data_IF_371480746530
#
_entry.id   IF_371480746530
#
_cell.length_a   1.000
_cell.length_b   1.000
_cell.length_c   1.000
_cell.angle_alpha   90.00
_cell.angle_beta   90.00
_cell.angle_gamma   90.00
#
_symmetry.space_group_name_H-M   'P 1'
#
loop_
_entity.id
_entity.type
_entity.pdbx_description
1 polymer ?
#
# COMPACT_ATOMS: atom_id res chain seq x y z
N UNK A 1 36.40 0.93 -0.18
CA UNK A 1 36.34 2.27 -1.05
C UNK A 1 36.75 2.01 -2.43
N UNK A 2 35.66 0.73 -3.02
CA UNK A 2 35.60 0.18 -4.79
C UNK A 2 33.74 0.09 -4.45
N UNK A 3 33.29 1.47 -5.22
CA UNK A 3 32.07 1.39 -5.59
C UNK A 3 32.01 0.18 -6.56
N UNK A 4 31.64 -0.71 -7.14
CA UNK A 4 31.07 -1.64 -7.80
C UNK A 4 29.77 -0.81 -8.64
N UNK A 5 30.40 -0.51 -9.84
CA UNK A 5 29.73 0.43 -10.69
C UNK A 5 28.60 -0.17 -11.34
N UNK A 6 27.55 0.22 -11.45
CA UNK A 6 26.33 -0.30 -11.26
C UNK A 6 26.04 -0.69 -12.82
N UNK A 7 26.11 -2.15 -13.52
CA UNK A 7 25.47 -1.93 -14.69
C UNK A 7 24.58 -1.05 -15.41
N UNK A 8 24.38 -0.66 -16.65
CA UNK A 8 23.53 0.42 -17.78
C UNK A 8 22.35 -0.29 -17.59
N UNK A 9 21.96 -1.28 -17.67
CA UNK A 9 21.01 -1.80 -16.89
C UNK A 9 20.34 -1.89 -15.59
N UNK A 10 20.92 -2.18 -14.78
CA UNK A 10 20.70 -1.56 -13.26
C UNK A 10 20.22 -0.10 -13.11
N UNK A 11 21.18 0.18 -13.59
CA UNK A 11 21.13 2.10 -13.23
C UNK A 11 19.86 2.53 -13.74
N UNK A 12 19.46 2.12 -15.15
CA UNK A 12 18.46 2.24 -15.70
C UNK A 12 17.15 2.08 -15.08
N UNK A 13 17.17 0.24 -14.24
CA UNK A 13 15.61 -0.44 -13.84
C UNK A 13 15.99 0.55 -12.03
N UNK A 14 16.43 0.99 -11.88
CA UNK A 14 16.53 2.11 -10.37
C UNK A 14 16.17 3.47 -10.89
N UNK A 15 16.26 3.74 -12.08
CA UNK A 15 15.55 4.87 -12.32
C UNK A 15 14.15 4.95 -12.69
N UNK A 16 13.90 4.28 -13.45
CA UNK A 16 12.41 3.66 -13.39
C UNK A 16 11.56 3.12 -12.16
N UNK A 17 12.14 2.78 -11.50
CA UNK A 17 11.39 2.22 -10.12
C UNK A 17 11.82 3.60 -9.48
N UNK A 18 12.07 4.50 -9.63
CA UNK A 18 11.84 5.62 -8.67
C UNK A 18 10.63 6.52 -9.34
N UNK A 19 10.07 6.50 -10.63
CA UNK A 19 9.12 7.04 -11.18
C UNK A 19 7.56 6.26 -11.26
N UNK A 20 8.11 4.87 -11.00
CA UNK A 20 6.67 4.10 -11.23
C UNK A 20 6.70 2.42 -10.32
N UNK A 21 7.64 2.92 -9.66
CA UNK A 21 8.16 1.53 -8.57
C UNK A 21 8.51 2.13 -7.04
N UNK A 22 8.86 3.28 -6.58
CA UNK A 22 8.39 3.46 -5.10
C UNK A 22 7.67 3.99 -4.38
N UNK A 23 6.35 3.73 -5.14
CA UNK A 23 5.10 4.14 -4.51
C UNK A 23 4.58 3.06 -3.90
N UNK A 24 4.84 1.89 -5.33
CA UNK A 24 3.88 0.70 -4.92
C UNK A 24 4.71 -0.49 -4.41
N UNK A 25 5.34 -0.10 -3.58
CA UNK A 25 6.11 -1.16 -2.66
C UNK A 25 6.19 -2.42 -3.56
N UNK A 26 7.32 -2.23 -4.23
CA UNK A 26 7.62 -3.07 -5.06
C UNK A 26 7.93 -5.00 -4.93
N UNK A 27 7.00 -5.11 -3.71
CA UNK A 27 6.95 -6.47 -3.50
C UNK A 27 5.28 -6.88 -3.21
N UNK A 28 4.16 -5.90 -3.34
CA UNK A 28 3.13 -6.74 -3.19
C UNK A 28 3.03 -7.51 -4.70
N UNK A 29 2.67 -9.10 -4.24
CA UNK A 29 3.14 -9.88 -4.84
C UNK A 29 1.51 -9.44 -6.06
N UNK A 30 0.22 -8.69 -5.68
CA UNK A 30 -0.88 -8.58 -6.52
C UNK A 30 -0.22 -7.35 -7.86
N UNK A 31 0.72 -6.59 -7.28
CA UNK A 31 1.46 -5.59 -8.91
C UNK A 31 2.06 -6.53 -9.34
N UNK A 32 2.70 -6.88 -9.36
CA UNK A 32 4.33 -7.41 -9.78
C UNK A 32 3.30 -8.59 -10.80
N UNK A 33 2.23 -9.68 -10.12
CA UNK A 33 1.54 -10.15 -10.81
C UNK A 33 0.71 -10.07 -11.87
N UNK A 34 -0.02 -9.01 -11.87
CA UNK A 34 -0.57 -7.81 -13.12
C UNK A 34 0.12 -7.84 -14.21
N UNK A 35 1.23 -7.16 -13.51
CA UNK A 35 2.32 -6.47 -14.48
C UNK A 35 2.76 -7.55 -15.51
N UNK A 36 2.82 -8.60 -15.08
CA UNK A 36 3.42 -10.21 -15.56
C UNK A 36 2.21 -10.57 -16.88
N UNK A 37 0.74 -10.40 -16.09
CA UNK A 37 -0.25 -11.27 -16.79
C UNK A 37 -0.42 -9.88 -18.08
N UNK A 38 0.02 -9.04 -17.60
CA UNK A 38 -0.33 -7.63 -19.30
C UNK A 38 0.77 -8.15 -19.98
N UNK A 39 2.07 -8.41 -19.46
CA UNK A 39 3.46 -8.56 -20.52
C UNK A 39 3.04 -9.55 -21.18
N UNK A 40 2.25 -11.13 -20.45
CA UNK A 40 2.31 -11.87 -21.41
C UNK A 40 0.79 -11.87 -22.40
N UNK A 41 -0.36 -11.40 -22.23
CA UNK A 41 -1.47 -10.60 -22.90
C UNK A 41 -0.71 -10.03 -24.43
N UNK A 42 0.18 -9.05 -23.95
CA UNK A 42 0.48 -8.18 -25.27
C UNK A 42 1.40 -8.56 -26.13
N UNK A 43 2.32 -9.99 -25.68
CA UNK A 43 3.29 -10.60 -26.43
C UNK A 43 2.08 -11.40 -27.06
N UNK A 44 1.32 -11.72 -26.75
CA UNK A 44 -0.15 -12.97 -27.20
C UNK A 44 -0.61 -12.40 -28.17
N UNK A 45 -1.23 -10.96 -28.00
CA UNK A 45 -1.76 -10.58 -28.62
C UNK A 45 -0.90 -9.93 -30.19
N UNK A 46 0.09 -9.23 -30.04
CA UNK A 46 0.92 -9.37 -30.55
C UNK A 46 1.59 -10.98 -31.93
N UNK A 47 1.88 -11.47 -30.92
CA UNK A 47 2.27 -13.17 -31.86
C UNK A 47 1.63 -13.09 -32.81
N UNK A 48 -0.05 -13.64 -32.22
CA UNK A 48 -1.41 -13.78 -33.23
C UNK A 48 -1.59 -12.73 -33.53
N UNK A 49 -1.76 -11.70 -33.78
CA UNK A 49 -1.66 -10.44 -34.79
C UNK A 49 -0.70 -10.66 -35.92
N UNK A 50 0.45 -10.89 -35.37
CA UNK A 50 1.78 -11.27 -37.11
C UNK A 50 1.29 -12.38 -37.56
N UNK A 51 1.03 -13.27 -36.72
CA UNK A 51 0.82 -14.83 -37.90
C UNK A 51 -0.54 -14.61 -38.33
N UNK A 52 -1.45 -13.90 -37.77
CA UNK A 52 -3.03 -13.45 -38.81
C UNK A 52 -2.66 -12.93 -40.32
N UNK A 53 -1.12 -11.97 -40.06
CA UNK A 53 -1.27 -11.06 -41.42
C UNK A 53 -0.07 -12.07 -42.08
N UNK A 54 0.71 -12.88 -41.54
CA UNK A 54 1.76 -13.77 -42.10
C UNK A 54 0.41 -14.69 -43.41
N UNK A 55 -0.73 -15.83 -42.66
CA UNK A 55 -1.30 -16.28 -43.15
C UNK A 55 -2.15 -15.78 -44.34
N UNK A 56 -2.27 -14.41 -44.42
CA UNK A 56 -2.90 -13.17 -45.42
C UNK A 56 -4.37 -13.47 -45.06
N UNK A 57 -4.63 -13.50 -43.69
CA UNK A 57 -5.79 -13.33 -42.67
C UNK A 57 -6.34 -11.68 -42.23
N UNK A 58 -5.07 -10.84 -42.54
CA UNK A 58 -5.36 -9.49 -41.89
C UNK A 58 -4.39 -8.37 -42.75
N UNK A 59 -4.71 -6.99 -42.63
CA UNK A 59 -3.61 -6.38 -43.61
C UNK A 59 -3.38 -6.38 -44.89
N UNK A 60 -2.71 -5.65 -45.08
CA UNK A 60 -2.06 -5.54 -46.69
C UNK A 60 -0.71 -6.57 -46.71
N UNK A 61 -0.53 -7.07 -48.26
CA UNK A 61 0.85 -7.54 -48.50
C UNK A 61 1.95 -6.74 -48.36
N UNK A 62 1.88 -5.43 -48.74
CA UNK A 62 3.18 -4.39 -48.40
C UNK A 62 3.87 -4.50 -46.94
N UNK A 63 3.04 -4.65 -46.14
CA UNK A 63 3.55 -4.40 -44.71
C UNK A 63 3.38 -5.71 -44.02
N UNK A 64 3.69 -6.76 -44.87
CA UNK A 64 4.23 -8.38 -44.51
C UNK A 64 5.36 -8.29 -43.64
N UNK A 65 6.23 -7.46 -44.40
CA UNK A 65 7.60 -7.82 -43.69
C UNK A 65 8.03 -6.38 -42.44
N UNK A 66 7.51 -5.62 -42.06
CA UNK A 66 7.12 -4.68 -41.18
C UNK A 66 6.20 -5.72 -39.97
N UNK A 67 5.52 -6.03 -40.29
CA UNK A 67 4.64 -6.61 -39.31
C UNK A 67 5.35 -8.01 -38.27
N UNK A 68 6.19 -8.91 -39.38
CA UNK A 68 6.88 -9.80 -39.16
C UNK A 68 8.23 -9.04 -38.04
N UNK A 69 8.79 -8.73 -38.41
CA UNK A 69 10.12 -7.83 -37.95
C UNK A 69 9.63 -7.65 -36.56
N UNK A 70 8.22 -6.51 -36.56
CA UNK A 70 7.28 -6.34 -35.06
C UNK A 70 7.58 -7.60 -34.37
N UNK A 71 6.45 -8.59 -34.92
CA UNK A 71 6.60 -9.30 -33.97
C UNK A 71 7.72 -10.20 -33.42
N UNK A 72 8.81 -10.33 -34.33
CA UNK A 72 9.98 -11.02 -33.98
C UNK A 72 10.77 -10.11 -32.59
N UNK A 73 10.74 -9.38 -32.87
CA UNK A 73 11.57 -8.09 -32.17
C UNK A 73 10.59 -8.11 -30.50
N UNK A 74 9.35 -7.92 -30.38
CA UNK A 74 8.45 -8.40 -29.24
C UNK A 74 8.82 -9.43 -28.40
N UNK A 75 9.24 -10.68 -29.39
CA UNK A 75 9.39 -12.15 -28.69
C UNK A 75 10.82 -12.41 -28.26
N UNK A 76 11.54 -11.52 -29.04
CA UNK A 76 13.00 -11.47 -28.85
C UNK A 76 13.16 -10.92 -27.23
N UNK A 77 12.80 -10.06 -27.14
CA UNK A 77 12.85 -9.29 -25.77
C UNK A 77 12.07 -9.57 -24.27
N UNK A 78 10.99 -10.30 -25.21
CA UNK A 78 10.25 -11.43 -23.84
C UNK A 78 10.94 -12.52 -23.99
N UNK A 79 11.93 -12.95 -24.81
CA UNK A 79 12.44 -14.17 -24.34
C UNK A 79 13.73 -14.08 -23.32
N UNK A 80 14.30 -12.47 -23.86
CA UNK A 80 15.71 -12.27 -22.86
C UNK A 80 14.97 -11.56 -21.65
N UNK A 81 13.86 -10.98 -21.32
CA UNK A 81 13.06 -11.42 -20.07
C UNK A 81 12.87 -12.67 -19.14
N UNK A 82 12.27 -13.87 -20.30
CA UNK A 82 12.18 -14.89 -19.24
C UNK A 82 13.56 -15.40 -19.21
N UNK A 83 14.46 -15.41 -20.06
CA UNK A 83 15.68 -15.82 -19.37
C UNK A 83 16.66 -14.78 -18.39
N UNK A 84 15.70 -13.64 -17.95
CA UNK A 84 16.31 -13.37 -16.79
C UNK A 84 17.41 -12.14 -17.24
N UNK A 85 17.57 -11.81 -18.44
CA UNK A 85 18.41 -10.69 -18.57
C UNK A 85 17.84 -9.22 -18.55
N UNK A 86 16.68 -9.27 -18.59
CA UNK A 86 15.89 -7.97 -18.73
C UNK A 86 15.01 -7.96 -17.51
N UNK A 87 14.91 -6.82 -16.70
CA UNK A 87 14.22 -7.08 -15.24
C UNK A 87 12.61 -6.78 -16.00
N UNK A 88 11.45 -7.52 -15.31
CA UNK A 88 9.96 -6.95 -15.86
C UNK A 88 10.15 -5.62 -16.21
N UNK A 89 10.00 -4.42 -15.44
CA UNK A 89 9.69 -3.05 -15.44
C UNK A 89 10.31 -2.18 -16.84
N UNK A 90 11.83 -2.76 -17.23
CA UNK A 90 12.58 -2.49 -18.35
C UNK A 90 11.80 -3.30 -19.72
N UNK A 91 11.86 -4.65 -19.69
CA UNK A 91 10.53 -5.25 -20.50
C UNK A 91 9.40 -4.41 -20.96
N UNK A 92 8.43 -3.99 -19.86
CA UNK A 92 7.55 -3.12 -20.49
C UNK A 92 7.65 -1.92 -20.67
N UNK A 93 8.86 -1.38 -20.35
CA UNK A 93 8.88 0.00 -21.05
C UNK A 93 9.21 -0.10 -22.44
N UNK A 94 10.28 -1.10 -22.76
CA UNK A 94 10.74 -1.22 -24.23
C UNK A 94 9.75 -2.09 -25.05
N UNK A 95 8.65 -3.02 -24.62
CA UNK A 95 7.34 -3.19 -25.70
C UNK A 95 6.81 -2.08 -25.89
N UNK A 96 6.11 -1.32 -25.03
CA UNK A 96 5.47 -0.44 -24.89
C UNK A 96 5.74 0.68 -25.50
N UNK A 97 7.32 0.95 -26.00
CA UNK A 97 7.96 2.00 -26.76
C UNK A 97 8.00 1.55 -28.04
N UNK A 98 8.43 0.40 -28.75
CA UNK A 98 8.57 -0.27 -29.44
C UNK A 98 6.77 -0.87 -30.33
N UNK A 99 6.02 -1.71 -29.54
CA UNK A 99 4.36 -1.15 -29.89
C UNK A 99 4.12 0.54 -30.38
N UNK A 100 4.29 1.67 -29.68
CA UNK A 100 4.03 2.76 -29.98
C UNK A 100 4.66 3.21 -31.00
N UNK A 101 5.70 3.12 -31.71
CA UNK A 101 6.56 3.76 -32.54
C UNK A 101 6.07 2.49 -33.85
N UNK A 102 6.20 1.50 -33.70
CA UNK A 102 5.33 0.64 -34.89
C UNK A 102 4.21 1.29 -35.26
N UNK A 103 2.95 1.45 -34.73
CA UNK A 103 1.83 2.47 -34.49
C UNK A 103 1.98 3.13 -35.38
N UNK A 104 2.66 4.40 -34.57
CA UNK A 104 3.04 5.54 -35.06
C UNK A 104 3.11 6.21 -36.58
N UNK A 105 4.35 5.14 -36.57
CA UNK A 105 5.01 4.98 -38.26
C UNK A 105 3.86 4.53 -39.25
N UNK A 106 3.51 3.14 -38.80
CA UNK A 106 2.45 2.51 -39.70
C UNK A 106 1.28 3.55 -40.36
N UNK A 107 0.96 4.46 -39.32
CA UNK A 107 -0.06 5.32 -39.51
C UNK A 107 0.17 6.51 -40.78
N UNK A 108 1.64 7.16 -40.28
CA UNK A 108 1.98 7.92 -40.88
C UNK A 108 2.51 7.50 -42.02
N UNK A 109 2.97 6.56 -42.50
CA UNK A 109 3.47 5.86 -43.63
C UNK A 109 2.40 5.40 -44.42
N UNK A 110 1.44 5.35 -44.13
CA UNK A 110 -0.17 4.95 -44.67
C UNK A 110 -0.86 6.32 -45.12
N UNK A 111 -0.52 7.07 -44.48
CA UNK A 111 -0.60 8.96 -45.09
C UNK A 111 -0.21 9.25 -45.94
N UNK A 112 1.16 8.62 -45.75
CA UNK A 112 2.05 9.43 -47.16
C UNK A 112 1.71 8.97 -48.25
N UNK A 113 1.42 7.52 -48.11
CA UNK A 113 1.81 6.69 -49.16
C UNK A 113 0.04 5.97 -49.15
N UNK A 114 -0.68 6.85 -49.78
CA UNK A 114 -2.40 6.36 -50.06
C UNK A 114 -2.61 5.22 -51.06
N UNK A 115 -3.40 4.23 -49.90
CA UNK A 115 -3.75 3.19 -51.03
C UNK A 115 -5.43 3.03 -50.64
N UNK A 116 -6.26 2.38 -51.50
CA UNK A 116 -7.60 2.03 -51.11
C UNK A 116 -8.27 1.53 -49.66
N UNK A 117 -7.02 0.60 -49.18
CA UNK A 117 -7.39 0.19 -47.54
C UNK A 117 -6.74 1.17 -46.71
N UNK A 118 -6.04 2.70 -46.92
CA UNK A 118 -5.54 3.11 -45.81
C UNK A 118 -6.18 3.42 -44.96
N UNK A 119 -7.94 4.32 -44.95
CA UNK A 119 -8.42 4.34 -44.14
C UNK A 119 -8.51 3.11 -43.01
N UNK A 120 -9.16 2.55 -43.66
CA UNK A 120 -9.23 1.21 -42.92
C UNK A 120 -7.95 0.86 -41.76
N UNK A 121 -6.70 0.88 -42.59
CA UNK A 121 -5.66 0.49 -42.00
C UNK A 121 -5.55 1.19 -40.76
N UNK A 122 -5.48 2.90 -40.95
CA UNK A 122 -5.05 3.52 -39.88
C UNK A 122 -6.62 3.37 -38.82
N UNK A 123 -7.83 3.14 -39.53
CA UNK A 123 -8.97 2.91 -38.47
C UNK A 123 -8.43 1.43 -36.97
N UNK A 124 -7.99 0.48 -37.63
CA UNK A 124 -7.75 -0.74 -37.35
C UNK A 124 -5.74 0.16 -36.11
N UNK A 125 -5.25 0.63 -36.65
CA UNK A 125 -4.12 1.12 -35.81
C UNK A 125 -4.67 1.96 -34.33
N UNK A 126 -5.52 2.97 -34.80
CA UNK A 126 -6.28 3.30 -33.51
C UNK A 126 -7.05 2.69 -32.45
N UNK A 127 -7.82 1.48 -33.17
CA UNK A 127 -8.05 0.67 -32.12
C UNK A 127 -7.41 0.07 -31.65
N UNK A 128 -6.00 -0.81 -32.42
CA UNK A 128 -4.33 -1.28 -31.36
C UNK A 128 -4.35 -0.30 -30.49
N UNK A 129 -4.06 0.69 -30.66
CA UNK A 129 -3.09 2.42 -30.02
C UNK A 129 -4.22 2.38 -28.89
N UNK A 130 -6.09 2.33 -28.63
CA UNK A 130 -6.66 2.15 -27.49
C UNK A 130 -6.08 1.30 -26.90
N UNK A 131 -6.37 -0.24 -27.39
CA UNK A 131 -6.03 -1.49 -26.56
C UNK A 131 -4.44 -0.91 -25.54
N UNK A 132 -3.54 -0.34 -26.57
CA UNK A 132 -2.03 -0.26 -25.59
C UNK A 132 -2.41 0.94 -24.37
N UNK A 133 -3.07 1.85 -24.83
CA UNK A 133 -3.37 2.77 -23.46
C UNK A 133 -4.28 2.32 -22.55
N UNK A 134 -5.15 1.48 -22.86
CA UNK A 134 -5.53 0.62 -21.41
C UNK A 134 -4.33 -0.31 -21.05
N UNK A 135 -3.69 -1.32 -21.78
CA UNK A 135 -2.66 -1.85 -20.78
C UNK A 135 -1.54 -1.11 -20.50
N UNK A 136 -1.23 0.06 -20.66
CA UNK A 136 -0.51 0.84 -19.99
C UNK A 136 -0.94 1.22 -18.75
N UNK A 137 -2.34 2.02 -18.67
CA UNK A 137 -3.02 2.26 -17.64
C UNK A 137 -3.12 0.77 -16.76
N UNK A 138 -3.60 -0.13 -16.93
CA UNK A 138 -3.33 -1.47 -16.34
C UNK A 138 -2.00 -1.56 -15.10
N UNK A 139 -1.08 -1.47 -16.05
CA UNK A 139 0.44 -1.70 -14.73
C UNK A 139 0.71 -0.62 -14.23
N UNK A 140 -0.32 0.59 -14.07
CA UNK A 140 -0.09 2.19 -13.56
C UNK A 140 1.21 2.74 -13.71
N UNK A 141 1.50 3.02 -15.05
CA UNK A 141 2.17 3.25 -15.90
C UNK A 141 2.38 4.96 -16.25
N UNK A 142 1.42 5.74 -15.95
CA UNK A 142 0.95 7.17 -16.38
C UNK A 142 1.56 7.72 -17.06
N UNK A 143 3.07 8.19 -17.09
CA UNK A 143 3.63 8.52 -18.11
C UNK A 143 4.23 7.92 -19.25
N UNK A 144 4.53 6.70 -19.30
CA UNK A 144 4.16 5.83 -20.81
C UNK A 144 2.82 6.07 -21.17
N UNK A 145 1.46 6.15 -20.17
CA UNK A 145 0.52 6.00 -20.98
C UNK A 145 -0.13 7.67 -21.78
N UNK A 146 0.64 8.70 -20.95
CA UNK A 146 0.86 10.16 -21.55
C UNK A 146 1.80 10.56 -22.84
N UNK A 147 3.02 9.53 -22.88
CA UNK A 147 3.53 9.43 -23.95
C UNK A 147 2.71 8.85 -25.17
N UNK A 148 2.16 7.57 -24.68
CA UNK A 148 1.69 7.22 -26.08
C UNK A 148 1.03 8.00 -26.48
N UNK A 149 -0.14 8.44 -25.40
CA UNK A 149 -1.11 9.55 -25.78
C UNK A 149 -0.88 10.59 -26.89
N UNK A 150 0.31 11.08 -26.34
CA UNK A 150 1.32 12.60 -27.33
C UNK A 150 1.19 11.69 -28.61
N UNK A 151 2.64 10.34 -28.24
CA UNK A 151 2.82 10.37 -30.14
C UNK A 151 1.87 9.47 -30.79
N UNK A 152 0.71 8.90 -30.91
CA UNK A 152 -0.33 8.19 -31.00
C UNK A 152 -1.32 9.17 -31.51
N UNK A 153 -1.61 10.59 -30.71
CA UNK A 153 -2.58 11.12 -31.08
C UNK A 153 -2.01 12.16 -31.92
N UNK A 154 -0.70 12.76 -32.05
CA UNK A 154 0.02 13.34 -32.82
C UNK A 154 0.07 13.05 -34.39
N UNK A 155 0.37 11.76 -34.17
CA UNK A 155 0.27 10.54 -35.89
C UNK A 155 -0.88 10.45 -36.24
N UNK A 156 -2.01 10.33 -35.14
CA UNK A 156 -3.29 10.63 -36.30
C UNK A 156 -4.04 11.85 -36.61
N UNK A 157 -3.55 12.87 -35.86
CA UNK A 157 -3.77 14.29 -36.43
C UNK A 157 -2.97 14.34 -37.89
N UNK A 158 -1.80 14.04 -38.11
CA UNK A 158 -0.96 14.35 -39.12
C UNK A 158 -1.35 13.23 -39.95
N UNK A 159 -2.05 12.13 -39.61
CA UNK A 159 -2.58 11.56 -41.06
C UNK A 159 -4.16 11.73 -41.45
N UNK A 160 -4.63 12.36 -40.78
CA UNK A 160 -5.97 13.15 -40.97
C UNK A 160 -5.96 14.40 -41.71
N UNK A 161 -4.87 15.19 -41.26
CA UNK A 161 -4.34 16.36 -42.27
C UNK A 161 -3.52 15.82 -43.61
N UNK A 162 -2.75 15.18 -43.57
CA UNK A 162 -2.72 14.43 -45.20
C UNK A 162 -3.43 13.47 -46.02
N UNK A 163 -4.37 12.78 -45.41
CA UNK A 163 -5.18 11.88 -46.58
C UNK A 163 -6.51 13.06 -46.41
N UNK A 164 -7.07 13.96 -46.14
CA UNK A 164 -8.22 14.73 -46.05
C UNK A 164 -9.60 14.22 -45.46
N UNK A 165 -9.31 12.75 -44.87
CA UNK A 165 -10.72 11.68 -44.89
C UNK A 165 -11.56 12.16 -44.16
N UNK A 166 -12.76 12.89 -44.50
CA UNK A 166 -13.98 12.84 -43.42
C UNK A 166 -14.36 12.35 -42.21
N UNK A 167 -14.09 10.85 -42.53
CA UNK A 167 -14.27 9.81 -41.52
C UNK A 167 -13.00 9.84 -40.47
N UNK A 168 -11.79 10.22 -40.74
CA UNK A 168 -10.94 10.24 -39.41
C UNK A 168 -11.29 11.11 -39.04
N UNK A 169 -11.39 12.95 -39.53
CA UNK A 169 -11.77 14.44 -39.01
C UNK A 169 -12.88 14.01 -38.68
N UNK A 170 -13.89 13.77 -38.77
CA UNK A 170 -14.86 13.38 -37.61
C UNK A 170 -14.69 12.60 -36.63
N UNK A 171 -13.86 11.63 -36.73
CA UNK A 171 -13.60 10.53 -35.61
C UNK A 171 -12.55 11.31 -34.27
N UNK A 172 -12.02 12.18 -34.99
CA UNK A 172 -10.78 12.83 -33.75
C UNK A 172 -11.26 13.85 -32.93
N UNK A 173 -12.37 14.45 -32.91
CA UNK A 173 -13.46 15.09 -31.52
C UNK A 173 -13.29 13.79 -30.02
N UNK A 174 -14.18 12.83 -30.62
CA UNK A 174 -14.26 11.57 -30.06
C UNK A 174 -12.60 10.80 -28.90
N UNK A 175 -12.08 10.49 -30.47
CA UNK A 175 -10.75 9.93 -29.64
C UNK A 175 -10.31 10.82 -28.87
N UNK A 176 -9.74 12.17 -29.31
CA UNK A 176 -9.28 12.93 -28.08
C UNK A 176 -10.17 13.13 -26.88
N UNK A 177 -10.88 13.19 -26.29
CA UNK A 177 -12.06 13.18 -25.75
C UNK A 177 -11.25 11.60 -25.11
N UNK A 178 -11.39 10.34 -25.73
CA UNK A 178 -11.43 9.13 -25.21
C UNK A 178 -9.82 9.00 -24.54
N UNK A 179 -8.88 9.41 -24.93
CA UNK A 179 -7.58 9.71 -24.54
C UNK A 179 -7.11 10.09 -23.53
N UNK A 180 -7.71 11.69 -23.31
CA UNK A 180 -7.46 12.68 -22.74
C UNK A 180 -8.17 11.75 -21.30
N UNK A 181 -9.17 11.35 -21.26
CA UNK A 181 -10.32 10.31 -20.36
C UNK A 181 -9.07 9.02 -19.77
N UNK A 182 -8.54 8.50 -20.87
CA UNK A 182 -7.93 7.18 -20.23
C UNK A 182 -6.74 8.02 -19.55
N UNK A 183 -5.76 9.03 -19.99
CA UNK A 183 -4.48 9.52 -19.05
C UNK A 183 -4.91 10.11 -18.03
N UNK A 184 -6.23 10.43 -17.79
CA UNK A 184 -6.66 10.74 -16.58
C UNK A 184 -7.16 9.90 -15.51
N UNK A 185 -7.71 8.84 -16.19
CA UNK A 185 -7.67 7.81 -15.23
C UNK A 185 -6.62 7.07 -14.82
N UNK A 186 -5.65 6.68 -15.99
CA UNK A 186 -4.25 6.39 -15.37
C UNK A 186 -3.55 7.04 -14.35
N UNK A 187 -3.40 8.25 -14.04
CA UNK A 187 -3.16 8.83 -13.17
C UNK A 187 -3.55 8.42 -11.64
N UNK A 188 -5.22 8.40 -11.31
CA UNK A 188 -5.81 8.37 -10.60
C UNK A 188 -6.07 7.05 -9.92
N UNK A 189 -5.86 6.22 -10.92
CA UNK A 189 -5.42 4.66 -10.83
C UNK A 189 -4.41 4.36 -10.16
N UNK A 190 -3.06 4.50 -10.52
CA UNK A 190 -2.11 4.25 -9.77
C UNK A 190 -2.01 5.58 -8.25
N UNK A 191 -2.57 6.48 -8.29
CA UNK A 191 -2.87 7.61 -7.05
C UNK A 191 -3.70 6.59 -6.09
N UNK A 192 -4.98 6.06 -6.33
CA UNK A 192 -5.64 5.15 -5.21
C UNK A 192 -5.08 3.92 -4.74
N UNK A 193 -4.10 3.38 -6.15
CA UNK A 193 -3.62 2.41 -5.86
C UNK A 193 -2.67 2.02 -4.59
N UNK A 194 -2.08 2.73 -5.22
CA UNK A 194 -0.61 3.55 -3.75
C UNK A 194 -1.04 3.44 -2.57
N UNK A 195 -2.08 4.60 -2.54
CA UNK A 195 -3.19 4.41 -1.22
C UNK A 195 -3.27 3.57 -0.44
N UNK A 196 -4.38 3.10 -1.19
CA UNK A 196 -4.99 1.49 -0.49
C UNK A 196 -3.66 0.40 -0.01
N UNK A 197 -2.56 0.91 -1.04
CA UNK A 197 -1.61 -0.24 -0.43
C UNK A 197 -0.68 0.09 0.60
N UNK A 198 -0.80 1.56 0.85
CA UNK A 198 0.24 2.25 2.19
C UNK A 198 -0.92 2.01 3.29
N UNK A 199 -1.89 2.00 2.98
CA UNK A 199 -2.97 1.70 3.99
C UNK A 199 -3.35 0.35 4.70
N UNK A 200 -3.07 -0.69 3.70
CA UNK A 200 -3.16 -2.11 3.52
C UNK A 200 -1.79 -2.78 4.58
N UNK A 201 -0.39 -1.74 4.01
CA UNK A 201 0.75 -2.33 5.04
C UNK A 201 0.45 -1.56 6.37
N UNK A 202 0.24 -0.37 6.14
CA UNK A 202 0.09 0.12 8.07
C UNK A 202 -1.00 -0.76 8.83
N UNK A 203 -2.76 -1.25 8.24
CA UNK A 203 -3.32 -2.05 8.74
C UNK A 203 -2.78 -3.63 9.25
N UNK A 204 -1.80 -4.30 8.08
CA UNK A 204 -0.90 -5.39 8.65
C UNK A 204 -0.08 -5.03 9.61
N UNK A 205 0.48 -3.69 9.77
CA UNK A 205 1.60 -3.49 10.51
C UNK A 205 1.11 -3.45 11.74
N UNK A 206 0.00 -2.80 12.24
CA UNK A 206 -0.52 -2.46 13.23
C UNK A 206 -0.80 -3.44 13.80
N UNK A 207 -1.93 -4.78 13.11
CA UNK A 207 -2.53 -5.96 13.28
C UNK A 207 -1.06 -6.22 13.96
N UNK A 208 -0.18 -6.59 13.59
CA UNK A 208 0.79 -7.76 14.26
C UNK A 208 1.62 -6.99 15.34
N UNK A 209 1.57 -5.56 15.61
CA UNK A 209 2.17 -4.66 16.81
C UNK A 209 1.36 -5.00 17.67
N UNK A 210 -0.21 -5.15 17.70
CA UNK A 210 -1.07 -5.24 18.51
C UNK A 210 -0.94 -6.59 19.03
N UNK A 211 -0.72 -7.52 18.07
CA UNK A 211 -0.84 -9.20 18.85
C UNK A 211 0.35 -9.43 19.51
N UNK A 212 1.77 -8.76 19.13
CA UNK A 212 3.27 -8.79 19.78
C UNK A 212 2.81 -8.40 21.38
N UNK A 213 2.47 -6.92 21.18
CA UNK A 213 1.97 -6.08 22.36
C UNK A 213 0.88 -6.95 23.09
N UNK A 214 0.52 -7.75 22.76
CA UNK A 214 -0.62 -8.74 23.60
C UNK A 214 0.13 -10.09 23.69
N UNK A 215 1.15 -10.35 23.14
CA UNK A 215 1.59 -11.66 22.85
C UNK A 215 0.54 -12.96 22.62
N UNK A 216 -0.31 -12.80 21.50
CA UNK A 216 -1.07 -13.56 21.00
C UNK A 216 -1.44 -13.74 19.69
N UNK A 217 -2.35 -14.74 19.46
CA UNK A 217 -2.55 -15.04 17.86
C UNK A 217 -3.32 -14.33 17.51
N UNK A 218 -3.98 -14.43 16.20
CA UNK A 218 -4.62 -13.85 15.44
C UNK A 218 -6.29 -14.47 16.09
N UNK A 219 -6.31 -15.28 16.30
CA UNK A 219 -7.56 -16.26 16.42
C UNK A 219 -7.94 -15.69 17.89
N UNK A 220 -7.17 -15.33 18.78
CA UNK A 220 -7.24 -15.05 20.62
C UNK A 220 -7.59 -13.36 20.23
N UNK A 221 -6.96 -13.19 19.41
CA UNK A 221 -7.63 -11.36 19.43
C UNK A 221 -9.17 -10.96 18.76
N UNK A 222 -9.19 -11.91 17.57
CA UNK A 222 -10.32 -11.63 17.53
C UNK A 222 -11.38 -12.34 18.58
N UNK A 223 -11.76 -13.52 19.25
CA UNK A 223 -11.90 -14.21 20.52
C UNK A 223 -12.22 -13.11 21.43
N UNK A 224 -11.21 -12.45 21.70
CA UNK A 224 -10.82 -10.76 22.70
C UNK A 224 -12.27 -9.64 21.97
N UNK A 225 -12.20 -9.52 20.87
CA UNK A 225 -12.65 -8.54 20.12
C UNK A 225 -14.42 -8.70 20.55
N UNK A 226 -14.81 -9.82 20.10
CA UNK A 226 -16.00 -10.66 20.36
C UNK A 226 -16.80 -11.01 21.99
N UNK A 227 -15.31 -11.09 22.55
CA UNK A 227 -15.68 -11.21 23.88
C UNK A 227 -16.10 -10.03 24.48
N UNK A 228 -15.48 -8.47 24.10
CA UNK A 228 -15.01 -6.98 24.38
C UNK A 228 -16.78 -6.77 24.00
N UNK A 229 -17.14 -7.09 22.95
CA UNK A 229 -17.80 -6.70 22.21
C UNK A 229 -19.79 -7.04 22.85
N UNK A 230 -19.46 -8.00 23.52
CA UNK A 230 -20.53 -8.71 24.37
C UNK A 230 -20.47 -7.94 25.91
N UNK A 231 -20.87 -6.69 25.76
CA UNK A 231 -20.25 -5.59 26.99
C UNK A 231 -20.44 -6.48 27.98
N UNK A 232 -20.01 -6.53 28.96
CA UNK A 232 -20.05 -7.48 30.52
C UNK A 232 -19.26 -8.88 30.41
N UNK A 233 -18.59 -9.15 29.89
CA UNK A 233 -17.79 -10.33 30.34
C UNK A 233 -18.28 -10.50 32.21
N UNK A 234 -19.03 -11.78 32.02
CA UNK A 234 -18.67 -12.64 33.58
C UNK A 234 -17.36 -12.84 34.47
N UNK A 235 -17.19 -12.74 35.24
CA UNK A 235 -15.48 -13.50 35.93
C UNK A 235 -15.67 -14.81 35.24
N UNK A 236 -16.70 -15.84 34.69
CA UNK A 236 -16.60 -17.09 34.24
C UNK A 236 -15.98 -17.23 32.65
N UNK A 237 -16.50 -16.37 32.05
CA UNK A 237 -16.76 -15.93 30.72
C UNK A 237 -15.04 -16.12 30.62
N UNK A 238 -14.33 -14.89 31.55
CA UNK A 238 -13.09 -14.38 31.27
C UNK A 238 -12.11 -14.92 31.62
N UNK A 239 -12.54 -15.90 32.74
CA UNK A 239 -11.43 -17.37 33.06
C UNK A 239 -11.40 -18.23 32.18
N UNK A 240 -12.33 -18.62 31.23
CA UNK A 240 -13.17 -19.92 30.43
C UNK A 240 -11.93 -19.35 29.23
N UNK A 241 -12.14 -17.80 28.68
CA UNK A 241 -11.51 -17.55 27.81
C UNK A 241 -9.83 -16.92 27.97
N UNK A 242 -9.64 -17.03 29.23
CA UNK A 242 -8.42 -16.90 29.57
C UNK A 242 -7.28 -18.28 29.63
N UNK A 243 -8.13 -19.50 29.67
CA UNK A 243 -7.90 -20.62 29.64
C UNK A 243 -7.66 -21.30 27.85
N UNK A 244 -8.26 -20.62 27.24
CA UNK A 244 -7.65 -20.52 26.13
C UNK A 244 -6.45 -20.50 25.18
N UNK A 245 -5.66 -19.07 25.96
CA UNK A 245 -4.53 -18.90 25.90
C UNK A 245 -3.27 -20.20 26.47
N UNK A 246 -2.12 -19.90 25.98
CA UNK A 246 -1.23 -20.77 26.14
C UNK A 246 -0.47 -20.19 27.58
N UNK A 247 -0.34 -21.06 28.35
CA UNK A 247 -0.03 -20.53 29.87
C UNK A 247 1.18 -19.12 30.14
N UNK A 248 2.01 -19.41 29.40
CA UNK A 248 2.57 -17.82 29.03
C UNK A 248 2.32 -17.36 28.53
N UNK A 249 1.07 -16.80 27.71
CA UNK A 249 0.49 -15.73 26.86
C UNK A 249 -0.50 -15.29 27.96
N UNK A 250 -1.54 -16.18 28.70
CA UNK A 250 -2.29 -15.45 29.82
C UNK A 250 -1.22 -14.73 31.15
N UNK A 251 -0.05 -15.57 31.07
CA UNK A 251 0.29 -14.73 32.47
C UNK A 251 0.99 -13.41 31.88
N UNK A 252 1.31 -13.30 30.57
CA UNK A 252 2.05 -11.89 30.20
C UNK A 252 0.61 -10.72 29.50
N UNK A 253 -0.50 -11.52 29.74
CA UNK A 253 -1.63 -11.02 29.45
C UNK A 253 -1.87 -10.25 30.85
N UNK A 254 -2.03 -10.90 31.68
CA UNK A 254 -2.26 -10.12 32.86
C UNK A 254 -1.76 -9.52 33.83
N UNK A 255 -0.08 -9.46 33.42
CA UNK A 255 0.55 -8.30 33.92
C UNK A 255 1.15 -7.34 32.63
N UNK A 256 0.68 -7.16 31.42
CA UNK A 256 0.97 -6.33 30.83
C UNK A 256 -0.50 -5.69 31.29
N UNK A 257 -1.71 -6.04 31.50
CA UNK A 257 -3.01 -5.57 31.73
C UNK A 257 -2.78 -4.74 33.16
N UNK A 258 -2.44 -5.25 34.13
CA UNK A 258 -1.97 -5.01 35.80
C UNK A 258 -0.79 -3.51 35.32
N UNK A 259 0.12 -3.80 34.69
CA UNK A 259 0.84 -2.39 34.11
C UNK A 259 -0.23 -1.35 33.74
N UNK A 260 -0.83 -1.53 32.94
CA UNK A 260 -2.06 -0.64 31.90
C UNK A 260 -2.41 -0.01 32.91
N UNK A 261 -3.51 -0.73 33.51
CA UNK A 261 -4.48 -0.09 34.55
C UNK A 261 -3.74 0.84 35.77
N UNK A 262 -2.30 0.25 35.87
CA UNK A 262 -1.47 1.08 37.03
C UNK A 262 -1.21 1.96 36.72
N UNK A 263 -0.82 2.05 35.46
CA UNK A 263 -0.31 3.41 34.66
C UNK A 263 -1.54 4.44 34.23
N UNK A 264 -2.43 3.99 34.11
CA UNK A 264 -3.74 4.83 34.28
C UNK A 264 -4.25 5.34 35.26
N UNK A 265 -4.47 4.72 36.48
CA UNK A 265 -4.51 5.02 37.55
C UNK A 265 -3.70 5.97 37.94
N UNK A 266 -2.47 6.41 37.89
CA UNK A 266 -1.09 7.00 38.25
C UNK A 266 -0.64 8.13 37.39
N UNK A 267 -1.62 8.40 36.45
CA UNK A 267 -1.68 9.60 35.18
C UNK A 267 -2.31 10.77 35.98
N UNK A 268 -1.29 11.70 36.03
CA UNK A 268 -1.58 13.04 36.88
C UNK A 268 -3.07 13.65 36.24
N UNK A 269 -3.43 13.42 35.57
CA UNK A 269 -4.95 14.19 35.40
C UNK A 269 -5.98 13.25 35.67
N UNK A 270 -5.77 11.46 36.44
CA UNK A 270 -7.18 11.22 36.40
C UNK A 270 -6.66 11.79 38.03
N UNK A 271 -5.51 11.63 38.69
CA UNK A 271 -5.46 12.01 40.23
C UNK A 271 -5.84 13.35 40.61
N UNK A 272 -5.64 14.35 39.31
CA UNK A 272 -5.99 15.78 39.69
C UNK A 272 -7.15 15.50 39.77
N UNK A 273 -8.20 15.00 38.53
CA UNK A 273 -9.57 15.21 38.44
C UNK A 273 -10.67 14.46 39.93
N UNK A 274 -9.96 13.45 40.06
CA UNK A 274 -10.17 12.67 41.26
C UNK A 274 -10.04 12.75 43.08
N UNK A 275 -9.07 13.06 43.34
CA UNK A 275 -8.24 13.50 43.89
C UNK A 275 -7.59 15.01 44.31
N UNK A 276 -8.63 16.03 44.19
CA UNK A 276 -8.35 17.30 43.77
C UNK A 276 -7.82 17.74 45.66
N UNK A 277 -8.03 17.58 46.29
CA UNK A 277 -8.11 17.57 47.98
C UNK A 277 -6.36 17.25 48.76
N UNK A 278 -6.09 16.63 47.24
CA UNK A 278 -4.40 16.15 47.77
C UNK A 278 -3.50 16.92 47.35
N UNK A 279 -2.57 17.36 48.25
CA UNK A 279 -1.29 18.46 47.42
C UNK A 279 -0.53 17.80 46.49
N UNK A 280 0.23 18.27 45.70
CA UNK A 280 1.17 17.61 44.57
C UNK A 280 2.29 16.72 45.46
N UNK A 281 2.86 17.07 46.71
CA UNK A 281 3.59 15.98 47.55
C UNK A 281 2.55 14.25 47.55
N UNK A 282 1.60 15.24 48.34
CA UNK A 282 0.72 13.61 48.72
C UNK A 282 0.20 13.35 47.22
N UNK A 283 -0.06 13.50 46.21
CA UNK A 283 -0.42 12.85 44.77
C UNK A 283 0.99 12.09 44.26
N UNK A 284 1.86 12.61 44.57
CA UNK A 284 2.94 11.48 44.80
C UNK A 284 3.40 10.45 45.13
N UNK A 285 3.31 10.44 47.11
CA UNK A 285 3.16 9.54 47.43
C UNK A 285 1.83 8.38 47.45
N UNK A 286 0.56 8.89 47.02
CA UNK A 286 -0.18 8.03 46.28
C UNK A 286 -0.08 7.32 44.50
N UNK A 287 0.47 7.95 43.93
CA UNK A 287 0.90 7.62 43.00
C UNK A 287 2.14 6.39 43.28
N UNK A 288 2.62 6.30 44.23
CA UNK A 288 3.90 5.17 43.87
C UNK A 288 3.06 3.99 45.26
N UNK A 289 2.16 4.74 45.97
CA UNK A 289 1.46 3.68 46.47
C UNK A 289 0.30 2.38 46.01
N UNK A 290 0.09 3.31 44.35
CA UNK A 290 -1.06 2.56 43.28
C UNK A 290 0.25 1.72 42.63
N UNK A 291 0.96 1.89 42.13
CA UNK A 291 2.21 1.45 41.96
C UNK A 291 2.97 -0.19 42.52
N UNK A 292 2.48 -0.05 44.19
CA UNK A 292 2.88 -1.06 44.88
C UNK A 292 4.02 -1.56 45.32
N UNK A 293 4.63 -0.36 45.17
CA UNK A 293 5.99 0.19 46.17
C UNK A 293 5.39 0.01 47.55
N UNK A 294 6.59 -0.14 48.17
CA UNK A 294 6.87 -0.73 49.73
C UNK A 294 6.88 0.52 50.58
N UNK A 295 6.95 0.47 51.97
CA UNK A 295 6.45 2.06 52.64
C UNK A 295 8.49 2.56 52.51
N UNK A 296 9.49 1.70 52.88
CA UNK A 296 10.71 1.30 52.51
C UNK A 296 11.20 2.43 51.23
N UNK A 297 10.47 1.67 50.01
CA UNK A 297 11.11 1.99 48.79
C UNK A 297 10.31 3.63 48.25
N UNK A 298 8.89 4.21 48.73
CA UNK A 298 8.78 4.92 49.03
C UNK A 298 9.51 6.13 49.22
N UNK A 299 10.42 5.67 50.72
CA UNK A 299 10.99 7.24 51.60
C UNK A 299 11.98 6.69 51.25
N UNK A 300 12.99 5.48 50.21
CA UNK A 300 14.25 5.99 49.12
C UNK A 300 14.07 6.43 47.63
N UNK A 301 12.67 6.19 47.49
CA UNK A 301 12.28 6.78 46.42
C UNK A 301 12.16 8.41 46.11
N UNK A 302 11.24 8.92 47.18
CA UNK A 302 11.44 10.36 47.72
C UNK A 302 12.25 11.24 48.23
N UNK A 303 13.66 10.18 49.08
CA UNK A 303 14.18 11.17 49.61
C UNK A 303 13.81 11.56 50.87
N UNK A 304 12.68 11.04 51.31
CA UNK A 304 12.25 11.78 52.85
C UNK A 304 12.62 10.36 53.56
N UNK A 305 13.00 10.60 55.13
CA UNK A 305 12.59 9.67 56.30
C UNK A 305 11.11 9.35 56.78
N UNK A 306 11.09 8.34 57.02
CA UNK A 306 10.42 7.35 57.29
C UNK A 306 9.06 8.23 57.94
N UNK A 307 9.66 8.41 58.91
CA UNK A 307 8.56 9.54 60.07
C UNK A 307 7.60 10.35 58.82
N UNK A 308 8.45 11.30 57.65
CA UNK A 308 7.73 12.21 57.11
C UNK A 308 6.96 11.13 56.76
N UNK A 309 6.98 10.47 55.19
CA UNK A 309 6.52 9.96 54.73
C UNK A 309 5.51 9.03 55.46
N UNK A 310 5.33 8.73 56.82
CA UNK A 310 4.41 8.10 57.36
C UNK A 310 3.69 9.19 58.08
N UNK A 311 3.96 10.20 58.47
CA UNK A 311 2.78 11.77 58.52
C UNK A 311 2.10 11.91 57.62
N UNK A 312 2.55 11.69 56.15
CA UNK A 312 1.80 12.14 54.67
C UNK A 312 1.08 11.11 54.56
N UNK A 313 1.26 9.52 55.03
CA UNK A 313 0.35 8.88 54.80
C UNK A 313 -0.58 8.95 55.38
N UNK A 314 -0.50 9.38 56.60
CA UNK A 314 -1.99 9.54 57.61
C UNK A 314 -2.85 10.70 57.60
N UNK A 315 -2.13 11.77 56.36
CA UNK A 315 -2.88 12.54 56.52
C UNK A 315 -3.60 12.24 55.32
N UNK A 316 -3.04 11.77 54.19
CA UNK A 316 -4.07 10.99 53.29
C UNK A 316 -4.75 10.22 53.52
N UNK A 317 -4.81 9.51 54.47
CA UNK A 317 -5.76 8.64 55.03
C UNK A 317 -6.92 9.51 55.79
N UNK A 318 -6.91 10.57 56.37
CA UNK A 318 -7.44 11.58 56.88
C UNK A 318 -7.98 12.18 56.08
N UNK A 319 -7.79 12.16 54.79
CA UNK A 319 -8.05 13.69 53.89
C UNK A 319 -9.31 12.43 53.20
N UNK A 320 -8.75 11.23 52.49
CA UNK A 320 -9.70 9.67 52.38
C UNK A 320 -11.02 9.90 52.94
N UNK A 321 -10.93 9.87 54.40
CA UNK A 321 -12.14 9.59 55.35
C UNK A 321 -11.85 7.98 55.86
N UNK A 322 -10.11 7.50 55.60
CA UNK A 322 -10.46 6.38 55.86
C UNK A 322 -10.15 5.48 57.30
N UNK A 323 -10.93 4.48 57.73
CA UNK A 323 -10.77 3.63 59.03
C UNK A 323 -9.30 3.29 59.36
N UNK A 324 -9.08 3.06 60.35
CA UNK A 324 -7.59 2.34 61.06
C UNK A 324 -7.43 1.06 60.24
N UNK A 325 -8.70 0.45 60.50
CA UNK A 325 -8.51 -1.09 59.70
C UNK A 325 -8.30 -0.82 57.77
N UNK A 326 -8.49 0.09 57.25
CA UNK A 326 -8.88 -0.07 55.86
C UNK A 326 -7.28 -0.10 55.62
N UNK A 327 -7.09 -0.84 54.27
CA UNK A 327 -6.60 -1.16 52.96
C UNK A 327 -6.01 -0.19 52.10
N UNK A 328 -4.78 1.11 52.74
CA UNK A 328 -5.21 2.42 51.55
C UNK A 328 -4.71 2.21 50.16
N UNK A 329 -4.75 1.25 49.74
CA UNK A 329 -4.14 0.78 48.01
C UNK A 329 -5.44 0.26 47.58
N UNK A 330 -6.44 -0.50 48.15
CA UNK A 330 -7.49 -0.75 47.73
C UNK A 330 -8.76 0.26 48.16
N UNK A 331 -8.61 1.17 48.80
CA UNK A 331 -9.63 2.50 48.40
C UNK A 331 -9.02 3.24 47.52
N UNK A 332 -7.67 3.04 47.30
CA UNK A 332 -7.03 4.06 46.09
C UNK A 332 -7.87 3.43 44.76
N UNK A 333 -7.71 2.57 44.61
CA UNK A 333 -8.28 1.82 43.66
C UNK A 333 -9.83 1.35 42.88
N UNK A 334 -10.58 1.82 44.41
CA UNK A 334 -12.12 1.83 44.43
C UNK A 334 -12.45 3.02 43.73
N UNK A 335 -11.94 4.14 44.53
CA UNK A 335 -12.04 5.73 44.29
C UNK A 335 -11.75 6.15 42.44
N UNK A 336 -10.62 4.92 42.09
CA UNK A 336 -10.12 5.80 40.68
C UNK A 336 -10.50 4.94 39.95
N UNK A 337 -10.81 3.75 39.58
CA UNK A 337 -11.78 3.32 38.64
C UNK A 337 -13.29 3.89 39.44
#
# INVERSE_FOLDING_TARGET
MIMAGMNMIQFINERLKRIDGKAMGFESGVVHQLRLQVLRAIVIIVVLGSMLNVFGLSGPEDFFASNLVYGVAILVIYMLARLRYLPLLLTLYLIFFITQVYLSGEMIYTAFYPHDYSVSLILSDIILHSGLLCMTTFVYMPMVTLGCYVLGGASYVVACAVLGSPILTEALPVLLLLYTLTVYLSVQLKRYTVKVLIENNMFKDNEKSLLDFFRMDRSQLLDYIQLAKRKNLSPQETNMFLSSFGTEAKENFLANVDMLVRHQLTSNKLLDDKLPNLTPSEKEIVRLVIQGLRLSEICTRLGKTESNVCAQHSRIRKKMGLAPEDNLYEKLCERLL
#
